data_IF_351129339166
#
_entry.id   IF_351129339166
#
_cell.length_a   1.000
_cell.length_b   1.000
_cell.length_c   1.000
_cell.angle_alpha   90.00
_cell.angle_beta   90.00
_cell.angle_gamma   90.00
#
_symmetry.space_group_name_H-M   'P 1'
#
loop_
_entity.id
_entity.type
_entity.pdbx_description
1 polymer ?
#
# COMPACT_ATOMS: atom_id res chain seq x y z
N UNK A 1 10.92 -19.41 -21.92
CA UNK A 1 10.78 -18.66 -20.35
C UNK A 1 11.78 -17.43 -20.13
N UNK A 2 10.59 -16.66 -19.74
CA UNK A 2 11.67 -15.22 -19.37
C UNK A 2 12.25 -15.23 -17.98
N UNK A 3 13.55 -15.25 -18.20
CA UNK A 3 14.50 -15.10 -17.12
C UNK A 3 14.57 -13.81 -16.38
N UNK A 4 14.72 -12.80 -17.17
CA UNK A 4 14.47 -11.36 -16.64
C UNK A 4 13.42 -11.11 -15.00
N UNK A 5 12.16 -11.45 -14.85
CA UNK A 5 11.57 -11.48 -13.96
C UNK A 5 12.27 -12.48 -12.85
N UNK A 6 12.28 -13.60 -13.29
CA UNK A 6 12.89 -14.38 -12.30
C UNK A 6 14.62 -14.08 -11.76
N UNK A 7 15.22 -12.92 -12.36
CA UNK A 7 16.39 -12.42 -11.71
C UNK A 7 15.83 -10.95 -10.96
N UNK A 8 15.19 -10.59 -11.48
CA UNK A 8 14.94 -9.51 -10.96
C UNK A 8 14.12 -9.87 -9.27
N UNK A 9 13.64 -10.97 -9.51
CA UNK A 9 12.57 -11.47 -8.09
C UNK A 9 13.85 -11.93 -6.92
N UNK A 10 14.78 -12.41 -7.27
CA UNK A 10 15.99 -13.25 -6.62
C UNK A 10 16.81 -11.99 -5.84
N UNK A 11 17.28 -10.65 -6.62
CA UNK A 11 17.61 -9.34 -6.67
C UNK A 11 16.92 -8.95 -5.51
N UNK A 12 15.93 -8.99 -5.53
CA UNK A 12 14.92 -7.96 -4.98
C UNK A 12 14.41 -9.09 -3.38
N UNK A 13 14.70 -10.29 -3.54
CA UNK A 13 14.43 -10.96 -1.91
C UNK A 13 15.75 -10.77 -1.09
N UNK A 14 17.11 -10.73 -2.21
CA UNK A 14 18.07 -10.62 -0.95
C UNK A 14 18.34 -9.47 -0.24
N UNK A 15 17.85 -8.06 -1.24
CA UNK A 15 18.01 -7.07 -0.30
C UNK A 15 16.67 -6.70 0.72
N UNK A 16 15.41 -7.32 0.64
CA UNK A 16 14.44 -7.20 1.43
C UNK A 16 15.02 -8.01 2.45
N UNK A 17 15.56 -9.51 2.41
CA UNK A 17 16.38 -10.48 3.30
C UNK A 17 17.59 -9.09 4.50
N UNK A 18 18.15 -8.62 3.44
CA UNK A 18 19.03 -7.57 3.87
C UNK A 18 18.75 -6.68 5.27
N UNK A 19 17.23 -5.99 4.84
CA UNK A 19 16.61 -4.98 5.36
C UNK A 19 16.09 -5.61 6.82
N UNK A 20 15.72 -6.98 7.02
CA UNK A 20 14.91 -7.92 7.84
C UNK A 20 16.17 -7.89 8.59
N UNK A 21 17.60 -8.53 8.20
CA UNK A 21 18.50 -8.93 9.00
C UNK A 21 19.15 -7.83 9.88
N UNK A 22 19.03 -6.04 9.37
CA UNK A 22 19.19 -5.24 9.76
C UNK A 22 18.35 -5.05 10.87
N UNK A 23 17.06 -5.61 10.91
CA UNK A 23 16.20 -5.15 11.80
C UNK A 23 16.19 -6.39 12.98
N UNK A 24 17.24 -6.62 13.20
CA UNK A 24 17.65 -7.80 14.48
C UNK A 24 17.07 -9.11 14.07
N UNK A 25 16.24 -9.38 13.17
CA UNK A 25 15.83 -10.79 12.55
C UNK A 25 17.15 -11.76 12.47
N UNK A 26 16.95 -13.20 12.94
CA UNK A 26 18.09 -13.87 12.77
C UNK A 26 18.18 -14.39 11.13
N UNK A 27 18.72 -14.97 10.78
CA UNK A 27 18.55 -15.46 9.22
C UNK A 27 17.43 -16.33 8.59
N UNK A 28 16.96 -17.11 9.63
CA UNK A 28 15.97 -18.08 9.82
C UNK A 28 14.52 -17.05 9.68
N UNK A 29 14.70 -16.11 10.49
CA UNK A 29 13.48 -15.45 10.96
C UNK A 29 13.20 -14.40 9.75
N UNK A 30 14.22 -14.21 8.65
CA UNK A 30 14.09 -12.75 8.15
C UNK A 30 13.89 -13.78 7.16
N UNK A 31 14.03 -14.98 6.69
CA UNK A 31 13.70 -15.99 5.51
C UNK A 31 12.28 -16.03 5.77
N UNK A 32 11.50 -16.85 6.98
CA UNK A 32 10.08 -16.82 7.02
C UNK A 32 9.23 -15.89 7.28
N UNK A 33 9.89 -14.67 7.73
CA UNK A 33 9.45 -12.95 7.33
C UNK A 33 8.59 -12.72 6.26
N UNK A 34 10.02 -13.09 5.30
CA UNK A 34 9.68 -12.61 3.66
C UNK A 34 9.18 -13.31 3.49
N UNK A 35 8.86 -14.41 3.49
CA UNK A 35 7.89 -15.68 3.05
C UNK A 35 7.12 -15.37 3.33
N UNK A 36 6.23 -14.75 4.26
CA UNK A 36 5.01 -14.40 4.98
C UNK A 36 4.52 -13.63 4.14
N UNK A 37 5.30 -12.06 3.76
CA UNK A 37 4.97 -11.29 3.52
C UNK A 37 4.73 -11.22 1.42
N UNK A 38 5.39 -12.54 1.08
CA UNK A 38 5.28 -12.46 -0.11
C UNK A 38 4.06 -13.30 -0.33
N UNK A 39 3.97 -14.09 0.16
CA UNK A 39 2.40 -15.06 0.66
C UNK A 39 1.42 -14.23 0.48
N UNK A 40 1.58 -13.31 1.50
CA UNK A 40 0.12 -12.15 1.40
C UNK A 40 -0.32 -11.77 0.34
N UNK A 41 1.19 -10.99 -0.26
CA UNK A 41 0.83 -10.49 -1.64
C UNK A 41 0.11 -11.21 -2.89
N UNK A 42 1.17 -12.39 -2.87
CA UNK A 42 0.11 -13.37 -3.65
C UNK A 42 -1.21 -13.97 -3.48
N UNK A 43 -1.71 -14.11 -2.26
CA UNK A 43 -2.69 -14.27 -1.81
C UNK A 43 -4.00 -13.30 -1.71
N UNK A 44 -3.84 -11.94 -2.73
CA UNK A 44 -4.89 -11.14 -2.87
C UNK A 44 -5.61 -11.78 -3.63
N UNK A 45 -6.74 -10.98 -3.23
CA UNK A 45 -7.82 -11.37 -4.37
C UNK A 45 -7.61 -10.94 -5.86
N UNK A 46 -8.25 -10.95 -7.01
CA UNK A 46 -8.10 -10.44 -8.18
C UNK A 46 -8.31 -8.96 -8.21
N UNK A 47 -9.88 -8.59 -7.22
CA UNK A 47 -9.99 -7.00 -7.18
C UNK A 47 -9.66 -6.50 -5.51
N UNK A 48 -8.81 -5.92 -5.32
CA UNK A 48 -8.71 -5.60 -3.93
C UNK A 48 -9.48 -3.94 -3.57
N UNK A 49 -10.00 -3.80 -2.59
CA UNK A 49 -10.92 -3.36 -2.16
C UNK A 49 -9.99 -2.23 -0.92
N UNK A 50 -10.16 -0.88 -1.49
CA UNK A 50 -8.60 -0.61 -0.09
C UNK A 50 -9.28 0.80 -0.29
N UNK A 51 -8.27 1.97 0.81
CA UNK A 51 -8.82 3.23 1.10
C UNK A 51 -7.45 3.90 1.34
N UNK A 52 -7.78 4.85 0.85
CA UNK A 52 -6.94 6.28 1.32
C UNK A 52 -7.00 7.40 1.88
N UNK A 53 -6.94 8.22 2.72
CA UNK A 53 -7.03 9.24 3.09
C UNK A 53 -6.05 10.56 2.16
N UNK A 54 -6.97 11.75 1.75
CA UNK A 54 -6.66 12.59 1.38
C UNK A 54 -6.86 13.92 1.95
N UNK A 55 -6.47 15.23 2.25
CA UNK A 55 -6.61 16.00 2.23
C UNK A 55 -6.53 17.32 1.66
N UNK A 56 -7.37 18.14 1.36
CA UNK A 56 -7.55 19.02 0.16
C UNK A 56 -8.35 20.32 0.52
N UNK A 57 -8.53 21.17 0.35
CA UNK A 57 -9.50 22.71 0.54
C UNK A 57 -10.67 22.06 0.48
N UNK A 58 -10.75 21.83 -0.70
CA UNK A 58 -12.23 21.67 -1.71
C UNK A 58 -12.17 19.76 -2.60
N UNK A 59 -13.03 19.46 -2.55
CA UNK A 59 -13.68 18.15 -3.00
C UNK A 59 -12.50 17.89 -4.34
N UNK A 60 -12.97 19.20 -5.59
CA UNK A 60 -12.86 19.28 -6.68
C UNK A 60 -11.35 19.11 -6.74
N UNK A 61 -10.59 19.60 -5.93
CA UNK A 61 -8.83 19.65 -5.90
C UNK A 61 -8.47 17.68 -5.84
N UNK A 62 -9.16 16.77 -5.70
CA UNK A 62 -8.73 15.74 -5.68
C UNK A 62 -8.53 15.16 -6.93
N UNK A 63 -7.31 14.90 -7.65
CA UNK A 63 -7.04 14.20 -8.65
C UNK A 63 -7.35 12.69 -8.95
N UNK A 64 -8.54 13.07 -10.04
CA UNK A 64 -9.09 11.53 -10.01
C UNK A 64 -8.11 10.45 -10.82
N UNK A 65 -7.22 11.11 -12.03
CA UNK A 65 -6.52 10.84 -12.57
C UNK A 65 -5.38 10.13 -12.03
N UNK A 66 -4.49 10.40 -10.97
CA UNK A 66 -3.49 10.06 -9.93
C UNK A 66 -3.91 10.10 -8.49
N UNK A 67 -4.68 9.20 -8.23
CA UNK A 67 -5.46 9.55 -6.56
C UNK A 67 -4.28 9.23 -5.90
N UNK A 68 -3.04 8.37 -5.70
CA UNK A 68 -2.18 7.62 -5.23
C UNK A 68 -1.75 6.74 -5.19
N UNK A 69 -0.43 6.42 -4.59
CA UNK A 69 0.27 5.15 -4.89
C UNK A 69 0.20 4.32 -3.74
N UNK A 70 -0.47 4.94 -2.77
CA UNK A 70 -0.08 3.54 -1.26
C UNK A 70 -1.54 4.03 -0.60
N UNK A 71 -2.05 2.68 -0.84
CA UNK A 71 -3.59 2.07 -0.05
C UNK A 71 -3.91 2.05 1.21
N UNK A 72 -4.73 1.55 1.98
CA UNK A 72 -4.70 0.59 3.40
C UNK A 72 -5.67 -0.19 3.04
N UNK A 73 -5.52 -1.52 3.57
CA UNK A 73 -6.59 -2.87 3.40
C UNK A 73 -7.39 -2.77 4.20
N UNK A 74 -7.24 -1.85 5.21
CA UNK A 74 -8.68 -1.61 6.52
C UNK A 74 -8.74 -0.54 6.65
N UNK A 75 -9.88 -0.12 6.71
CA UNK A 75 -10.42 1.07 7.00
C UNK A 75 -10.70 1.96 8.32
N UNK A 76 -11.25 0.82 9.08
CA UNK A 76 -11.10 1.40 10.46
C UNK A 76 -9.48 1.52 11.06
N UNK A 77 -8.91 0.82 10.60
CA UNK A 77 -7.14 0.94 11.33
C UNK A 77 -6.50 2.37 10.41
N UNK A 78 -6.82 2.61 9.20
CA UNK A 78 -6.45 4.04 8.57
C UNK A 78 -7.18 5.12 9.23
N UNK A 79 -8.51 4.70 9.67
CA UNK A 79 -8.83 5.89 10.19
C UNK A 79 -8.51 7.04 11.84
N UNK A 80 -7.93 5.09 12.14
CA UNK A 80 -7.53 5.50 13.51
C UNK A 80 -6.31 5.77 13.77
N UNK A 81 -5.33 5.45 12.37
CA UNK A 81 -3.72 5.70 12.74
C UNK A 81 -3.58 7.25 12.32
N UNK A 82 -4.58 7.87 11.39
CA UNK A 82 -4.40 8.70 10.75
C UNK A 82 -4.70 10.29 11.61
N UNK A 83 -3.12 11.18 11.24
CA UNK A 83 -3.00 12.24 11.94
C UNK A 83 -4.24 13.35 11.10
N UNK A 84 -4.77 14.10 11.92
CA UNK A 84 -5.73 15.25 11.79
C UNK A 84 -5.10 16.23 12.44
N UNK A 85 -5.13 17.32 11.18
CA UNK A 85 -4.79 18.96 11.88
C UNK A 85 -5.69 19.47 12.02
N UNK A 86 -6.24 19.95 13.10
CA UNK A 86 -7.20 20.87 13.26
C UNK A 86 -6.75 22.43 13.09
N UNK A 87 -7.95 23.44 12.85
CA UNK A 87 -8.06 24.74 12.51
C UNK A 87 -7.28 24.86 11.05
N UNK A 88 -6.87 23.68 10.32
CA UNK A 88 -6.28 24.24 8.74
C UNK A 88 -7.09 24.94 7.99
N UNK A 89 -8.05 24.69 8.11
CA UNK A 89 -9.49 24.62 7.05
C UNK A 89 -9.47 23.89 5.73
N UNK A 90 -8.76 22.90 6.11
CA UNK A 90 -8.55 22.09 5.11
C UNK A 90 -9.88 20.57 5.27
N UNK A 91 -10.40 20.22 4.26
CA UNK A 91 -11.14 18.87 4.38
C UNK A 91 -10.50 17.48 4.09
N UNK A 92 -10.55 16.21 5.17
CA UNK A 92 -10.35 14.90 5.01
C UNK A 92 -11.30 14.31 3.96
N UNK A 93 -11.04 13.55 3.29
CA UNK A 93 -11.71 12.78 2.41
C UNK A 93 -11.13 11.35 2.45
N UNK A 94 -12.27 10.23 2.61
CA UNK A 94 -11.69 8.89 2.45
C UNK A 94 -12.39 8.43 1.02
N UNK A 95 -11.31 7.71 0.27
CA UNK A 95 -11.55 7.57 -1.17
C UNK A 95 -11.69 5.72 -0.51
N UNK A 96 -12.78 5.10 -1.24
CA UNK A 96 -12.93 3.61 -1.29
C UNK A 96 -12.45 3.27 -3.39
N UNK A 97 -11.45 2.40 -3.08
CA UNK A 97 -11.03 1.88 -4.82
C UNK A 97 -11.22 0.63 -4.84
N UNK A 98 -11.58 -0.01 -5.80
CA UNK A 98 -11.48 -1.40 -6.23
C UNK A 98 -9.70 -1.23 -7.10
N UNK A 99 -8.90 -1.75 -6.61
CA UNK A 99 -7.84 -2.08 -7.21
C UNK A 99 -7.75 -3.53 -7.96
N UNK A 100 -7.43 -3.44 -9.21
CA UNK A 100 -7.32 -4.81 -9.92
C UNK A 100 -5.37 -5.33 -9.34
N UNK A 101 -5.60 -6.68 -9.14
CA UNK A 101 -4.15 -7.10 -8.59
C UNK A 101 -3.15 -6.91 -9.47
N UNK A 102 -3.60 -6.85 -10.98
CA UNK A 102 -2.43 -6.57 -11.63
C UNK A 102 -1.26 -5.13 -11.54
N UNK A 103 -2.58 -4.16 -10.89
CA UNK A 103 -1.96 -2.90 -10.83
C UNK A 103 -1.40 -2.31 -9.24
N UNK A 104 -1.09 -3.71 -8.58
CA UNK A 104 -0.54 -4.18 -7.04
C UNK A 104 1.16 -4.00 -7.53
N UNK A 105 2.03 -3.05 -7.18
CA UNK A 105 3.43 -2.95 -7.09
C UNK A 105 3.86 -3.81 -5.88
N UNK A 106 4.42 -5.13 -6.05
CA UNK A 106 4.60 -6.12 -5.17
C UNK A 106 5.48 -6.13 -4.51
N UNK A 107 6.58 -5.61 -5.51
CA UNK A 107 8.00 -5.36 -4.84
C UNK A 107 7.79 -4.52 -3.28
N UNK A 108 6.99 -3.28 -4.05
CA UNK A 108 7.42 -1.74 -2.81
C UNK A 108 5.70 -2.16 -1.96
N UNK A 109 4.97 -3.30 -2.03
CA UNK A 109 4.49 -3.50 -1.02
C UNK A 109 4.91 -4.26 -0.11
N UNK A 110 5.48 -5.25 -0.48
CA UNK A 110 6.65 -6.15 0.38
C UNK A 110 7.54 -5.63 1.42
N UNK A 111 7.98 -4.60 0.56
CA UNK A 111 8.56 -3.88 1.15
C UNK A 111 8.10 -2.75 2.31
N UNK A 112 7.63 -1.99 1.96
CA UNK A 112 6.75 -1.29 2.96
C UNK A 112 6.06 -1.82 4.26
N UNK A 113 5.63 -2.99 4.12
CA UNK A 113 4.71 -4.23 5.22
C UNK A 113 6.00 -4.38 6.28
N UNK A 114 7.40 -5.01 5.06
CA UNK A 114 8.19 -5.19 6.28
C UNK A 114 8.85 -3.71 7.05
N UNK A 115 8.51 -3.17 6.67
CA UNK A 115 9.10 -1.74 7.49
C UNK A 115 7.77 -1.05 8.58
N UNK A 116 6.71 -0.86 8.19
CA UNK A 116 5.48 -0.79 8.67
C UNK A 116 4.63 -1.52 8.67
N UNK A 117 4.94 -2.89 9.37
CA UNK A 117 3.55 -3.78 9.26
C UNK A 117 2.42 -3.66 9.88
N UNK A 118 2.43 -2.38 10.88
CA UNK A 118 0.78 -1.95 11.42
C UNK A 118 0.06 -1.03 10.14
N UNK A 119 0.65 -0.90 9.20
CA UNK A 119 -0.24 0.19 8.46
C UNK A 119 -0.92 -0.50 7.46
N UNK A 120 -0.69 -2.36 7.06
CA UNK A 120 -1.23 -2.97 6.24
C UNK A 120 -1.45 -2.47 5.08
N UNK A 121 -0.74 -2.15 4.13
CA UNK A 121 -0.71 -0.98 2.62
C UNK A 121 -0.58 -1.83 1.89
N UNK A 122 -0.75 -1.51 0.40
CA UNK A 122 -0.80 -2.04 -0.84
C UNK A 122 -0.24 -0.83 -1.54
N UNK A 123 0.64 -0.94 -2.59
CA UNK A 123 1.60 0.35 -3.12
C UNK A 123 0.94 -0.35 -4.90
N UNK A 124 0.29 0.75 -5.46
CA UNK A 124 0.10 0.31 -6.69
C UNK A 124 1.03 1.12 -7.90
N UNK A 125 0.93 0.73 -8.81
CA UNK A 125 1.44 1.52 -10.10
C UNK A 125 0.79 2.53 -10.82
N UNK A 126 2.01 3.53 -11.13
CA UNK A 126 1.52 4.34 -11.78
C UNK A 126 0.64 5.40 -10.96
N UNK A 127 0.88 5.82 -9.45
CA UNK A 127 0.56 6.62 -8.70
C UNK A 127 -1.42 6.54 -8.63
N UNK A 128 -1.83 5.64 -9.02
CA UNK A 128 -3.14 5.15 -8.91
C UNK A 128 -4.03 5.46 -9.91
N UNK A 129 -3.38 5.62 -11.36
CA UNK A 129 -3.84 5.82 -12.55
C UNK A 129 -5.08 5.02 -13.33
N UNK A 130 -4.80 3.24 -13.02
CA UNK A 130 -6.08 2.55 -13.52
C UNK A 130 -6.52 1.84 -12.30
N UNK A 131 -6.51 2.82 -11.03
CA UNK A 131 -7.60 2.16 -10.24
C UNK A 131 -9.10 2.27 -10.29
N UNK A 132 -10.16 1.93 -10.00
CA UNK A 132 -11.72 1.98 -10.03
C UNK A 132 -12.01 2.90 -8.68
N UNK A 133 -11.93 3.99 -8.79
CA UNK A 133 -12.62 4.91 -7.51
C UNK A 133 -14.02 4.68 -7.47
N UNK A 134 -14.42 4.07 -6.14
CA UNK A 134 -15.70 3.62 -5.55
C UNK A 134 -16.67 4.66 -5.01
N UNK A 135 -16.01 5.34 -4.20
CA UNK A 135 -16.57 6.52 -3.69
C UNK A 135 -15.46 7.18 -2.65
N UNK A 136 -16.07 8.83 -2.54
CA UNK A 136 -15.34 9.91 -1.86
C UNK A 136 -16.28 10.35 -0.89
N UNK A 137 -15.94 10.07 0.16
CA UNK A 137 -16.86 10.72 1.53
C UNK A 137 -15.52 11.61 2.25
N UNK A 138 -16.49 13.08 2.91
CA UNK A 138 -15.73 13.55 3.78
C UNK A 138 -15.56 13.01 5.04
N UNK A 139 -14.54 13.15 5.55
CA UNK A 139 -14.46 12.20 7.17
C UNK A 139 -14.41 13.75 7.99
N UNK A 140 -14.99 14.01 9.33
CA UNK A 140 -15.22 14.83 9.97
C UNK A 140 -14.37 14.28 11.48
N UNK A 141 -13.12 14.77 11.61
CA UNK A 141 -12.42 14.70 12.77
C UNK A 141 -12.98 14.80 13.91
#
# INVERSE_FOLDING_TARGET
MNILPILSEIIHKKVLLNDLKTMDFSEKDAENELEYHINRVKDLPETIKAYRIVSVNDKKDINMTKIGSHFALNRSNLVKNHSFSTGSGEKYYIITANIPKKEVNQQETIHNNILYPQENEITVKNKGKNVEIVSIKEIKP
#
